data_IF_090836638482
#
_entry.id   IF_090836638482
#
_cell.length_a   1.000
_cell.length_b   1.000
_cell.length_c   1.000
_cell.angle_alpha   90.00
_cell.angle_beta   90.00
_cell.angle_gamma   90.00
#
_symmetry.space_group_name_H-M   'P 1'
#
loop_
_entity.id
_entity.type
_entity.pdbx_description
1 polymer ?
#
# COMPACT_ATOMS: atom_id res chain seq x y z
N UNK A 1 2.95 6.67 17.06
CA UNK A 1 2.13 7.30 15.91
C UNK A 1 3.35 7.17 14.87
N UNK A 2 3.57 6.16 13.84
CA UNK A 2 4.50 6.28 12.79
C UNK A 2 4.11 6.85 11.64
N UNK A 3 5.41 7.50 10.77
CA UNK A 3 4.76 7.80 9.18
C UNK A 3 4.99 6.69 8.11
N UNK A 4 4.04 6.69 8.14
CA UNK A 4 3.89 5.88 6.65
C UNK A 4 4.16 6.25 5.29
N UNK A 5 5.71 6.04 4.38
CA UNK A 5 5.82 6.97 3.14
C UNK A 5 5.84 6.14 2.15
N UNK A 6 5.35 6.65 0.99
CA UNK A 6 5.08 5.62 -0.22
C UNK A 6 6.73 5.66 -0.86
N UNK A 7 7.36 4.55 -1.06
CA UNK A 7 8.18 3.53 -1.76
C UNK A 7 8.65 3.99 -2.99
N UNK A 8 7.00 3.22 -3.63
CA UNK A 8 7.41 3.34 -5.26
C UNK A 8 5.93 2.65 -5.26
N UNK A 9 5.12 3.35 -6.55
CA UNK A 9 3.61 2.18 -7.26
C UNK A 9 4.04 2.10 -8.39
N UNK A 10 3.91 0.27 -8.45
CA UNK A 10 4.64 -0.63 -9.43
C UNK A 10 3.66 -1.31 -9.97
N UNK A 11 3.81 -2.37 -11.32
CA UNK A 11 3.30 -3.48 -11.27
C UNK A 11 3.65 -4.46 -10.31
N UNK A 12 2.84 -5.46 -9.75
CA UNK A 12 2.82 -6.65 -9.28
C UNK A 12 4.37 -7.70 -9.91
N UNK A 13 4.47 -7.79 -10.94
CA UNK A 13 5.77 -8.72 -11.58
C UNK A 13 6.96 -7.67 -11.12
N UNK A 14 7.25 -6.51 -11.52
CA UNK A 14 8.02 -5.76 -10.95
C UNK A 14 8.64 -5.31 -9.63
N UNK A 15 7.56 -5.92 -8.73
CA UNK A 15 8.22 -5.74 -6.96
C UNK A 15 9.22 -6.55 -6.54
N UNK A 16 10.11 -6.39 -6.07
CA UNK A 16 11.31 -6.44 -5.48
C UNK A 16 11.43 -8.11 -4.81
N UNK A 17 11.87 -9.01 -4.91
CA UNK A 17 11.45 -10.47 -4.68
C UNK A 17 11.97 -10.14 -3.22
N UNK A 18 12.07 -9.56 -2.34
CA UNK A 18 12.34 -9.49 -0.81
C UNK A 18 10.90 -8.88 -0.55
N UNK A 19 9.72 -7.56 -0.98
CA UNK A 19 8.86 -6.96 -0.44
C UNK A 19 7.45 -8.03 -1.30
N UNK A 20 7.70 -8.92 -2.22
CA UNK A 20 6.89 -10.01 -2.71
C UNK A 20 6.15 -10.35 -1.50
N UNK A 21 6.83 -10.96 -0.54
CA UNK A 21 6.33 -12.06 0.60
C UNK A 21 4.55 -10.80 1.29
N UNK A 22 5.22 -9.84 1.33
CA UNK A 22 4.52 -8.87 2.07
C UNK A 22 3.20 -8.40 0.75
N UNK A 23 2.91 -8.47 -0.42
CA UNK A 23 1.83 -8.63 -1.34
C UNK A 23 1.40 -9.43 -1.40
N UNK A 24 2.09 -10.67 -1.52
CA UNK A 24 1.00 -11.93 -1.24
C UNK A 24 0.54 -12.16 0.00
N UNK A 25 1.13 -11.91 0.96
CA UNK A 25 -0.05 -12.19 2.41
C UNK A 25 -0.75 -11.14 2.53
N UNK A 26 -0.78 -9.78 1.90
CA UNK A 26 -1.72 -9.20 2.08
C UNK A 26 -2.99 -9.36 0.82
N UNK A 27 -2.90 -9.86 -0.04
CA UNK A 27 -3.90 -10.15 -1.24
C UNK A 27 -4.63 -11.48 -0.77
N UNK A 28 -3.81 -12.32 0.01
CA UNK A 28 -4.50 -13.57 0.67
C UNK A 28 -6.10 -13.02 2.13
N UNK A 29 -4.90 -12.06 2.88
CA UNK A 29 -5.18 -11.02 3.36
C UNK A 29 -7.06 -10.52 2.98
N UNK A 30 -6.69 -10.09 1.69
CA UNK A 30 -7.76 -9.77 1.28
C UNK A 30 -8.68 -10.32 0.10
N UNK A 31 -8.56 -11.73 0.06
CA UNK A 31 -8.80 -12.73 -0.64
C UNK A 31 -8.79 -11.99 -2.26
N UNK A 32 -8.02 -11.97 -2.50
CA UNK A 32 -7.69 -11.17 -3.93
C UNK A 32 -6.72 -12.37 -4.58
N UNK A 33 -7.35 -12.04 -5.56
CA UNK A 33 -6.65 -12.87 -7.12
C UNK A 33 -5.74 -11.58 -7.86
N UNK A 34 -4.17 -11.83 -7.61
CA UNK A 34 -3.33 -11.44 -7.98
C UNK A 34 -2.72 -11.46 -9.45
N UNK A 35 -2.77 -10.34 -10.41
CA UNK A 35 -2.37 -10.23 -11.69
C UNK A 35 -0.99 -8.93 -11.73
N UNK A 36 -0.54 -10.37 -12.69
CA UNK A 36 1.16 -9.82 -12.87
C UNK A 36 1.43 -7.85 -13.25
N UNK A 37 0.61 -7.78 -14.04
CA UNK A 37 0.15 -6.41 -14.57
C UNK A 37 -0.60 -5.14 -13.31
N UNK A 38 -1.28 -5.84 -12.22
CA UNK A 38 -1.30 -4.94 -11.74
C UNK A 38 -1.01 -3.42 -10.56
N UNK A 39 -1.43 -2.95 -10.91
CA UNK A 39 -0.30 -1.93 -10.11
C UNK A 39 -0.67 -2.02 -8.40
N UNK A 40 0.08 -2.00 -7.86
CA UNK A 40 0.51 -1.63 -5.96
C UNK A 40 1.39 -0.49 -5.70
N UNK A 41 0.57 0.34 -4.72
CA UNK A 41 1.61 0.85 -4.13
C UNK A 41 2.20 0.51 -2.98
N UNK A 42 3.28 0.52 -2.40
CA UNK A 42 4.69 -0.18 -1.47
C UNK A 42 4.52 1.59 -0.96
N UNK A 43 4.01 0.80 1.05
CA UNK A 43 4.51 1.73 1.41
C UNK A 43 5.13 1.43 2.44
N UNK A 44 5.99 2.27 3.74
CA UNK A 44 7.40 1.82 4.84
C UNK A 44 6.86 2.44 6.02
N UNK A 45 6.57 1.75 6.92
CA UNK A 45 6.47 2.40 8.40
C UNK A 45 7.72 2.89 9.07
N UNK A 46 8.29 3.90 8.62
CA UNK A 46 9.15 4.85 9.02
C UNK A 46 9.68 4.03 10.46
N UNK A 47 11.09 4.08 10.55
CA UNK A 47 11.99 3.12 11.74
C UNK A 47 11.28 1.47 11.80
N UNK A 48 10.71 0.84 10.45
CA UNK A 48 10.68 -0.51 10.85
C UNK A 48 11.36 -0.96 9.10
N UNK A 49 11.31 -2.71 9.26
CA UNK A 49 11.32 -2.78 8.07
C UNK A 49 9.83 -3.41 7.37
N UNK A 50 8.52 -2.68 8.07
CA UNK A 50 7.21 -3.55 7.70
C UNK A 50 6.43 -2.72 6.41
N UNK A 51 6.49 -3.34 5.12
CA UNK A 51 5.94 -2.96 4.35
C UNK A 51 4.35 -3.25 4.06
N UNK A 52 3.87 -2.45 3.57
CA UNK A 52 2.39 -2.40 3.39
C UNK A 52 2.07 -2.12 2.06
N UNK A 53 1.18 -3.42 1.40
CA UNK A 53 0.88 -2.84 -0.04
C UNK A 53 -0.31 -2.53 -0.38
N UNK A 54 -0.60 -1.37 -0.75
CA UNK A 54 -1.56 -1.11 -1.33
C UNK A 54 -2.29 -1.30 -2.53
N UNK A 55 -3.35 -2.48 -3.00
CA UNK A 55 -3.89 -2.43 -4.51
C UNK A 55 -4.23 -1.10 -4.58
N UNK A 56 -4.16 -1.01 -6.40
CA UNK A 56 -4.64 0.01 -6.74
C UNK A 56 -5.90 0.10 -7.93
N UNK A 57 -5.67 -1.16 -7.71
CA UNK A 57 -7.17 -1.68 -8.80
C UNK A 57 -7.91 -2.11 -7.83
N UNK A 58 -9.29 -1.60 -7.85
CA UNK A 58 -10.64 -1.16 -6.55
C UNK A 58 -9.11 -0.67 -5.45
N UNK A 59 -8.99 0.12 -5.40
CA UNK A 59 -8.63 0.76 -4.19
C UNK A 59 -9.26 0.91 -3.33
N UNK A 60 -9.13 0.48 -1.84
CA UNK A 60 -9.81 1.22 -0.52
C UNK A 60 -9.99 2.59 -0.90
N UNK A 61 -11.28 2.96 -0.16
CA UNK A 61 -10.87 4.71 -0.44
C UNK A 61 -9.87 5.56 0.64
N UNK A 62 -9.62 6.32 0.39
CA UNK A 62 -8.35 7.22 1.01
C UNK A 62 -8.75 7.12 1.99
N UNK A 63 -9.59 6.65 3.00
CA UNK A 63 -10.45 6.87 4.16
C UNK A 63 -10.18 5.56 4.93
N UNK A 64 -10.40 4.61 4.14
CA UNK A 64 -9.96 3.19 4.60
C UNK A 64 -8.92 2.69 4.56
N UNK A 65 -7.58 3.25 3.61
CA UNK A 65 -6.28 3.31 4.19
C UNK A 65 -6.20 4.16 5.10
N UNK A 66 -6.45 4.58 5.46
CA UNK A 66 -6.03 6.34 6.65
C UNK A 66 -6.91 5.21 7.82
N UNK A 67 -7.51 4.72 7.85
CA UNK A 67 -8.08 3.48 8.75
C UNK A 67 -7.14 2.82 9.15
N UNK A 68 -7.06 1.88 8.32
CA UNK A 68 -5.78 0.66 8.28
C UNK A 68 -4.80 0.96 8.95
N UNK A 69 -3.84 2.41 8.79
CA UNK A 69 -3.01 2.59 8.98
C UNK A 69 -2.91 2.79 10.28
N UNK A 70 -4.15 3.59 11.01
CA UNK A 70 -4.03 4.31 12.37
C UNK A 70 -4.31 2.74 12.93
N UNK A 71 -5.22 1.97 12.86
CA UNK A 71 -4.80 0.26 13.80
C UNK A 71 -3.79 -0.14 13.85
N UNK A 72 -2.95 0.35 12.95
CA UNK A 72 -1.37 0.13 13.09
C UNK A 72 -0.30 1.02 13.79
N UNK A 73 -1.04 1.81 14.57
CA UNK A 73 -0.26 3.24 15.05
C UNK A 73 0.73 4.06 13.89
N UNK A 74 0.22 4.04 12.96
CA UNK A 74 0.63 4.08 11.35
C UNK A 74 -0.23 5.41 10.64
N UNK A 75 0.31 6.35 10.39
CA UNK A 75 -0.32 7.58 9.11
C UNK A 75 0.48 7.96 8.15
N UNK A 76 -0.32 8.23 6.88
CA UNK A 76 0.17 8.49 5.60
C UNK A 76 0.85 9.73 6.06
N UNK A 77 2.21 10.19 5.13
CA UNK A 77 2.85 11.06 5.04
C UNK A 77 1.94 12.46 4.04
N UNK A 78 2.71 13.46 3.52
CA UNK A 78 1.73 14.47 3.26
C UNK A 78 1.82 14.19 1.74
N UNK A 79 3.09 13.77 1.52
CA UNK A 79 4.02 13.40 0.10
C UNK A 79 2.81 12.18 -0.10
N UNK A 80 2.89 10.92 0.23
CA UNK A 80 2.32 9.68 0.29
C UNK A 80 0.94 9.94 -0.42
N UNK A 81 0.04 10.14 0.70
CA UNK A 81 -1.00 10.87 0.17
C UNK A 81 -1.30 11.66 -1.01
N UNK A 82 -0.18 12.31 -1.40
CA UNK A 82 -0.55 13.35 -2.69
C UNK A 82 -0.19 12.05 -3.63
N UNK A 83 0.77 11.69 -3.64
CA UNK A 83 1.03 10.56 -4.32
C UNK A 83 -0.09 9.95 -4.92
N UNK A 84 -0.56 8.96 -3.89
CA UNK A 84 -1.64 8.25 -3.90
C UNK A 84 -3.16 8.54 -4.25
N UNK A 85 -3.34 9.80 -3.68
CA UNK A 85 -4.66 10.54 -4.60
C UNK A 85 -4.90 10.98 -5.75
N UNK A 86 -3.92 10.66 -6.27
CA UNK A 86 -3.76 10.43 -7.88
C UNK A 86 -4.49 9.31 -8.71
N UNK A 87 -4.17 7.97 -7.70
CA UNK A 87 -4.81 6.90 -8.19
C UNK A 87 -5.44 6.30 -7.53
N UNK A 88 -6.16 7.02 -6.36
CA UNK A 88 -7.36 6.14 -5.41
C UNK A 88 -7.91 7.35 -5.64
N UNK A 89 -9.27 7.18 -5.69
CA UNK A 89 -10.76 7.46 -6.15
C UNK A 89 -10.65 8.25 -4.62
N UNK A 90 -10.88 10.12 -4.76
CA UNK A 90 -11.54 10.38 -3.48
C UNK A 90 -13.01 10.16 -3.12
N UNK A 91 -13.40 8.79 -2.26
CA UNK A 91 -14.67 8.27 -2.32
C UNK A 91 -15.19 9.60 -0.89
#
# INVERSE_FOLDING_TARGET
MHNANLVVITEVRNVPPDIRPFVSFRADIEERVLTDDELVAILVIDTTTSYIPVFLKDPPSMKGLEETLAKQDAKLTSEAKAALSRHIKAG
#
